data_IF_924296301700
#
_entry.id   IF_924296301700
#
_cell.length_a   1.000
_cell.length_b   1.000
_cell.length_c   1.000
_cell.angle_alpha   90.00
_cell.angle_beta   90.00
_cell.angle_gamma   90.00
#
_symmetry.space_group_name_H-M   'P 1'
#
loop_
_entity.id
_entity.type
_entity.pdbx_description
1 polymer ?
#
# COMPACT_ATOMS: atom_id res chain seq x y z
N UNK A 1 -12.35 -7.80 25.01
CA UNK A 1 -12.71 -7.07 24.09
C UNK A 1 -13.97 -7.01 23.82
N UNK A 2 -14.63 -5.73 23.27
CA UNK A 2 -16.41 -5.51 22.90
C UNK A 2 -15.94 -6.11 21.60
N UNK A 3 -17.05 -7.08 21.01
CA UNK A 3 -17.15 -7.38 19.91
C UNK A 3 -16.98 -6.72 18.59
N UNK A 4 -17.62 -5.28 18.75
CA UNK A 4 -17.28 -3.67 18.13
C UNK A 4 -15.32 -3.41 18.17
N UNK A 5 -14.59 -3.72 19.28
CA UNK A 5 -13.84 -3.48 18.73
C UNK A 5 -12.56 -3.88 17.98
N UNK A 6 -12.98 -5.36 17.98
CA UNK A 6 -12.26 -6.57 17.58
C UNK A 6 -12.83 -6.35 15.97
N UNK A 7 -14.14 -5.51 15.50
CA UNK A 7 -14.35 -5.62 14.22
C UNK A 7 -13.59 -4.36 13.65
N UNK A 8 -13.13 -3.29 14.47
CA UNK A 8 -12.82 -2.22 14.21
C UNK A 8 -11.44 -2.31 13.87
N UNK A 9 -10.56 -3.24 14.53
CA UNK A 9 -9.17 -3.52 14.41
C UNK A 9 -9.20 -4.21 13.21
N UNK A 10 -9.69 -5.44 12.65
CA UNK A 10 -10.09 -6.07 12.11
C UNK A 10 -10.20 -4.98 10.50
N UNK A 11 -11.21 -4.23 10.49
CA UNK A 11 -11.24 -3.17 9.59
C UNK A 11 -10.16 -2.38 9.41
N UNK A 12 -9.44 -1.79 10.18
CA UNK A 12 -8.04 -1.32 10.35
C UNK A 12 -7.25 -1.51 9.66
N UNK A 13 -6.89 -3.36 10.31
CA UNK A 13 -5.84 -4.15 9.51
C UNK A 13 -5.98 -4.18 7.58
N UNK A 14 -7.26 -4.10 7.61
CA UNK A 14 -7.52 -3.92 6.21
C UNK A 14 -7.50 -3.06 5.39
N UNK A 15 -7.81 -2.04 6.02
CA UNK A 15 -7.49 -0.68 5.68
C UNK A 15 -6.03 -0.32 5.39
N UNK A 16 -5.30 -0.49 6.36
CA UNK A 16 -3.93 -0.06 5.97
C UNK A 16 -2.83 -1.20 5.13
N UNK A 17 -3.60 -2.14 4.87
CA UNK A 17 -3.47 -2.99 4.08
C UNK A 17 -3.21 -2.46 2.57
N UNK A 18 -4.64 -1.76 2.38
CA UNK A 18 -4.88 -1.06 1.07
C UNK A 18 -4.27 -0.27 1.03
N UNK A 19 -4.06 0.70 1.69
CA UNK A 19 -3.47 1.83 1.76
C UNK A 19 -1.90 1.46 1.30
N UNK A 20 -1.02 0.61 2.06
CA UNK A 20 -0.27 -0.03 1.61
C UNK A 20 -0.02 -0.57 0.07
N UNK A 21 -0.67 -0.86 -0.03
CA UNK A 21 -0.89 -1.51 -1.27
C UNK A 21 -0.95 -0.54 -2.50
N UNK A 22 -1.76 0.78 -2.39
CA UNK A 22 -1.93 1.97 -2.91
C UNK A 22 -0.65 2.53 -3.19
N UNK A 23 0.11 2.85 -1.96
CA UNK A 23 1.29 3.12 -1.84
C UNK A 23 2.39 2.98 -2.55
N UNK A 24 2.35 1.51 -2.28
CA UNK A 24 3.47 0.66 -3.30
C UNK A 24 3.49 1.25 -4.76
N UNK A 25 1.90 1.01 -5.23
CA UNK A 25 1.93 1.30 -6.84
C UNK A 25 2.25 2.09 -7.26
N UNK A 26 2.21 3.46 -6.73
CA UNK A 26 2.26 5.53 -6.84
C UNK A 26 4.00 5.04 -6.89
N UNK A 27 4.52 4.33 -5.90
CA UNK A 27 6.17 3.82 -5.87
C UNK A 27 6.86 3.34 -7.37
N UNK A 28 6.24 2.55 -7.32
CA UNK A 28 6.35 1.80 -8.99
C UNK A 28 6.18 2.39 -10.00
N UNK A 29 5.02 3.30 -10.09
CA UNK A 29 4.93 4.14 -11.35
C UNK A 29 5.90 5.37 -11.51
N UNK A 30 5.89 5.57 -10.37
CA UNK A 30 6.55 7.40 -10.38
C UNK A 30 8.22 6.76 -10.43
N UNK A 31 9.01 5.23 -9.51
CA UNK A 31 10.09 4.49 -10.39
C UNK A 31 10.27 4.40 -12.00
N UNK A 32 9.01 4.04 -12.45
CA UNK A 32 8.93 4.06 -14.02
C UNK A 32 8.99 4.90 -15.14
N UNK A 33 8.15 6.27 -14.19
CA UNK A 33 7.69 7.53 -15.02
C UNK A 33 8.66 8.35 -15.09
N UNK A 34 9.29 8.76 -13.96
CA UNK A 34 10.35 10.41 -13.84
C UNK A 34 11.55 9.24 -13.65
N UNK A 35 12.51 9.72 -13.62
CA UNK A 35 14.19 9.82 -12.92
C UNK A 35 14.21 10.49 -12.03
N UNK A 36 12.84 10.88 -11.46
CA UNK A 36 13.16 11.37 -10.13
C UNK A 36 13.33 11.23 -9.18
N UNK A 37 14.56 11.80 -8.18
CA UNK A 37 14.59 11.06 -7.16
C UNK A 37 13.91 10.63 -6.14
N UNK A 38 14.10 9.32 -5.59
CA UNK A 38 12.96 8.70 -4.43
C UNK A 38 12.79 10.35 -3.10
N UNK A 39 11.06 10.99 -3.21
CA UNK A 39 10.91 11.81 -1.67
C UNK A 39 10.26 11.14 -1.05
N UNK A 40 10.67 10.67 0.45
CA UNK A 40 9.68 9.95 1.32
C UNK A 40 8.75 10.65 1.61
N UNK A 41 8.46 12.22 1.46
CA UNK A 41 7.60 13.37 1.98
C UNK A 41 6.51 13.37 0.75
N UNK A 42 6.62 13.05 -0.33
CA UNK A 42 5.38 12.64 -1.35
C UNK A 42 4.74 11.65 -1.51
N UNK A 43 5.57 10.73 -0.71
CA UNK A 43 4.36 9.10 -0.85
C UNK A 43 4.18 8.90 0.52
N UNK A 44 4.60 9.97 1.82
CA UNK A 44 3.53 9.89 3.11
C UNK A 44 2.16 10.68 2.43
N UNK A 45 2.49 11.84 1.74
CA UNK A 45 1.65 12.51 1.24
C UNK A 45 0.32 11.74 0.99
N UNK A 46 0.65 10.61 -0.17
CA UNK A 46 -0.26 10.38 -1.07
C UNK A 46 -0.62 8.91 -0.02
N UNK A 47 0.09 8.38 1.04
CA UNK A 47 -0.56 7.69 1.98
C UNK A 47 -1.28 8.33 2.95
N UNK A 48 -1.50 10.00 3.29
CA UNK A 48 -2.70 10.64 4.08
C UNK A 48 -3.93 10.81 2.99
N UNK A 49 -3.51 11.11 2.02
CA UNK A 49 -4.44 11.06 0.74
C UNK A 49 -5.42 10.04 0.42
N UNK A 50 -4.64 8.71 0.65
CA UNK A 50 -5.40 7.42 0.38
C UNK A 50 -6.24 7.26 1.99
N UNK A 51 -5.63 7.15 3.13
CA UNK A 51 -6.06 7.50 4.10
C UNK A 51 -7.39 7.90 4.49
N UNK A 52 -7.53 9.87 3.94
CA UNK A 52 -8.22 10.54 3.66
C UNK A 52 -9.51 10.02 3.17
N UNK A 53 -9.33 9.39 1.91
CA UNK A 53 -10.21 8.91 1.26
C UNK A 53 -11.21 7.89 2.13
N UNK A 54 -10.73 6.85 2.70
CA UNK A 54 -11.01 5.46 3.42
C UNK A 54 -11.60 6.29 4.52
N UNK A 55 -11.41 7.02 5.06
CA UNK A 55 -12.04 8.10 6.38
C UNK A 55 -13.65 9.06 5.43
N UNK A 56 -13.49 9.50 4.78
CA UNK A 56 -14.69 9.94 3.90
C UNK A 56 -15.34 8.65 3.71
N UNK A 57 -15.34 7.78 2.93
CA UNK A 57 -16.19 6.77 2.59
C UNK A 57 -16.90 6.49 3.96
N UNK A 58 -16.08 5.78 4.65
CA UNK A 58 -16.59 5.63 6.19
C UNK A 58 -17.67 6.30 6.83
N UNK A 59 -17.19 7.55 6.57
CA UNK A 59 -18.12 8.81 7.35
C UNK A 59 -19.44 8.50 6.46
N UNK A 60 -19.26 8.60 5.09
CA UNK A 60 -20.65 8.83 4.42
C UNK A 60 -21.55 7.64 4.77
N UNK A 61 -20.85 6.30 4.10
CA UNK A 61 -21.24 5.25 5.10
C UNK A 61 -22.07 4.98 6.31
N UNK A 62 -21.41 5.79 7.24
CA UNK A 62 -22.02 5.68 8.44
C UNK A 62 -23.25 6.32 8.40
N UNK A 63 -22.97 7.79 7.57
CA UNK A 63 -24.69 8.77 7.07
C UNK A 63 -25.45 8.16 6.32
N UNK A 64 -25.44 7.29 5.61
CA UNK A 64 -26.34 7.01 4.60
C UNK A 64 -27.11 5.71 5.89
N UNK A 65 -25.97 4.76 6.63
CA UNK A 65 -26.64 4.06 7.36
C UNK A 65 -27.76 4.65 8.63
N UNK A 66 -27.20 5.47 9.14
CA UNK A 66 -27.90 6.37 9.93
C UNK A 66 -29.42 6.98 9.57
N UNK A 67 -29.60 7.37 8.14
CA UNK A 67 -30.54 8.39 7.48
C UNK A 67 -31.56 6.18 7.00
N UNK A 68 -31.35 5.54 6.48
CA UNK A 68 -32.04 4.25 6.11
C UNK A 68 -32.59 3.51 7.35
N UNK A 69 -31.87 4.22 8.85
CA UNK A 69 -31.98 3.39 10.13
C UNK A 69 -33.41 4.39 10.60
N UNK A 70 -33.24 5.49 10.20
CA UNK A 70 -34.35 6.67 10.70
C UNK A 70 -35.47 6.27 9.60
N UNK A 71 -35.01 5.98 8.65
CA UNK A 71 -36.00 6.32 7.73
C UNK A 71 -37.09 4.93 7.92
N UNK A 72 -36.21 3.93 7.88
CA UNK A 72 -36.94 2.30 8.38
C UNK A 72 -37.70 2.25 10.21
N UNK A 73 -37.36 2.72 10.62
CA UNK A 73 -37.87 3.28 12.53
C UNK A 73 -39.30 3.80 12.01
N UNK A 74 -39.02 5.75 11.08
CA UNK A 74 -40.31 6.18 10.83
C UNK A 74 -41.55 5.43 10.38
N UNK A 75 -41.13 4.53 8.78
CA UNK A 75 -41.96 4.06 8.50
C UNK A 75 -42.68 2.87 8.85
N UNK A 76 -42.39 2.37 9.90
CA UNK A 76 -42.47 1.40 10.96
C UNK A 76 -43.61 1.11 12.17
N UNK A 77 -43.44 2.63 12.58
CA UNK A 77 -44.61 3.43 13.74
C UNK A 77 -46.09 3.37 13.42
N UNK A 78 -46.56 2.84 12.52
CA UNK A 78 -47.94 2.42 11.99
C UNK A 78 -48.82 0.74 12.59
N UNK A 79 -47.40 -0.04 13.05
CA UNK A 79 -47.38 -1.48 12.94
C UNK A 79 -46.43 -2.11 14.20
N UNK A 80 -47.26 -3.21 15.05
CA UNK A 80 -45.86 -3.61 15.79
C UNK A 80 -44.73 -4.61 14.91
N UNK A 81 -43.80 -4.10 15.58
CA UNK A 81 -42.64 -4.84 14.71
C UNK A 81 -42.55 -6.01 14.95
N UNK A 82 -42.19 -7.06 14.18
CA UNK A 82 -41.49 -8.22 13.94
C UNK A 82 -40.11 -8.50 14.53
N UNK A 83 -39.95 -9.84 15.20
CA UNK A 83 -38.40 -9.57 15.55
C UNK A 83 -37.43 -9.46 14.79
N UNK A 84 -37.37 -10.24 13.31
CA UNK A 84 -36.19 -9.85 12.18
C UNK A 84 -35.96 -8.19 12.19
N UNK A 85 -37.27 -7.36 11.90
CA UNK A 85 -37.51 -6.33 11.93
C UNK A 85 -36.71 -5.45 13.02
N UNK A 86 -36.66 -5.76 14.11
CA UNK A 86 -35.79 -5.21 15.30
C UNK A 86 -34.04 -5.84 15.03
N UNK A 87 -33.90 -7.18 14.44
CA UNK A 87 -32.53 -7.21 14.65
C UNK A 87 -32.12 -6.77 13.47
N UNK A 88 -32.93 -6.11 12.33
CA UNK A 88 -32.40 -5.55 11.29
C UNK A 88 -31.80 -3.82 11.92
N UNK A 89 -32.91 -3.58 12.37
CA UNK A 89 -32.74 -2.20 13.15
C UNK A 89 -30.91 -2.49 13.79
N UNK A 90 -30.98 -3.20 15.09
CA UNK A 90 -29.90 -3.17 16.13
C UNK A 90 -28.65 -3.87 14.85
N UNK A 91 -28.33 -4.63 13.70
CA UNK A 91 -27.10 -4.69 12.81
C UNK A 91 -27.23 -2.91 12.13
N UNK A 92 -28.23 -2.43 11.45
CA UNK A 92 -27.65 -0.91 10.83
C UNK A 92 -26.88 -0.04 12.52
N UNK A 93 -27.60 -0.25 13.09
CA UNK A 93 -26.99 0.46 14.79
C UNK A 93 -25.49 0.23 14.86
N UNK A 94 -25.07 -1.27 14.80
CA UNK A 94 -23.62 -1.78 14.95
C UNK A 94 -22.85 -1.53 13.78
N UNK A 95 -23.63 -1.42 12.31
CA UNK A 95 -22.47 -1.10 11.36
C UNK A 95 -22.00 0.40 11.42
N UNK A 96 -23.17 0.94 12.27
CA UNK A 96 -23.20 2.64 11.75
C UNK A 96 -21.57 2.86 12.92
N UNK A 97 -21.91 2.22 13.87
CA UNK A 97 -20.51 2.71 15.37
C UNK A 97 -19.54 1.78 15.03
N UNK A 98 -19.50 0.73 14.15
CA UNK A 98 -18.03 -0.34 13.45
C UNK A 98 -17.38 1.37 12.28
N UNK A 99 -18.62 1.58 11.78
CA UNK A 99 -17.68 2.77 10.88
C UNK A 99 -17.49 4.21 11.09
N UNK A 100 -18.09 4.61 12.27
CA UNK A 100 -17.75 5.90 12.82
C UNK A 100 -16.46 5.50 13.67
N UNK A 101 -16.17 4.26 14.61
CA UNK A 101 -15.00 4.08 14.84
C UNK A 101 -13.65 3.95 14.38
N UNK A 102 -13.84 3.30 13.08
CA UNK A 102 -13.05 2.83 11.98
C UNK A 102 -12.36 4.50 11.30
N UNK A 103 -13.31 5.30 11.23
CA UNK A 103 -12.99 6.82 10.31
C UNK A 103 -12.11 7.41 11.65
N UNK A 104 -12.48 7.12 12.76
CA UNK A 104 -11.73 7.97 14.15
C UNK A 104 -10.55 7.40 13.92
N UNK A 105 -10.65 6.22 14.07
CA UNK A 105 -8.57 5.15 14.09
C UNK A 105 -8.12 5.48 12.69
N UNK A 106 -8.85 5.65 11.60
CA UNK A 106 -8.25 5.99 10.47
C UNK A 106 -7.06 7.57 10.37
N UNK A 107 -8.37 8.14 11.20
CA UNK A 107 -7.67 10.03 11.14
C UNK A 107 -6.21 9.99 12.21
N UNK A 108 -6.42 9.39 13.37
CA UNK A 108 -5.70 8.65 14.38
C UNK A 108 -4.18 8.13 13.63
N UNK A 109 -4.10 7.14 12.59
CA UNK A 109 -3.20 7.16 11.74
C UNK A 109 -3.03 8.12 11.00
N UNK A 110 -3.96 8.96 10.51
CA UNK A 110 -3.14 9.78 9.20
C UNK A 110 -2.55 11.13 10.09
N UNK A 111 -2.99 11.15 11.65
CA UNK A 111 -2.28 12.23 12.51
C UNK A 111 -0.71 11.75 12.70
N UNK A 112 -0.52 10.84 12.56
CA UNK A 112 0.75 10.15 13.34
C UNK A 112 1.70 10.24 12.24
N UNK A 113 2.46 10.93 11.93
CA UNK A 113 3.63 11.35 11.39
C UNK A 113 4.59 9.71 11.13
N UNK A 114 4.57 8.99 12.41
CA UNK A 114 5.47 7.80 12.54
C UNK A 114 4.55 6.66 12.02
N UNK A 115 3.55 6.90 11.80
CA UNK A 115 2.80 5.58 11.13
C UNK A 115 2.80 6.18 9.74
N UNK A 116 2.77 6.73 9.15
CA UNK A 116 2.36 7.34 8.06
C UNK A 116 3.42 6.96 7.43
N UNK A 117 5.19 7.14 7.81
CA UNK A 117 6.49 6.86 7.39
C UNK A 117 6.60 5.11 7.30
N UNK A 118 5.98 4.99 8.71
CA UNK A 118 5.78 3.25 8.75
C UNK A 118 5.26 2.26 7.52
N UNK A 119 3.93 3.24 7.00
CA UNK A 119 3.50 2.49 5.90
C UNK A 119 3.69 2.90 4.91
N UNK A 120 4.17 4.05 4.52
CA UNK A 120 5.58 4.47 3.71
C UNK A 120 6.75 3.18 3.00
N UNK A 121 7.63 3.28 4.22
CA UNK A 121 8.86 2.54 3.96
C UNK A 121 8.37 0.53 3.90
N UNK A 122 7.68 -0.16 4.20
CA UNK A 122 6.58 -0.69 4.20
C UNK A 122 5.90 -0.78 2.30
N UNK A 123 5.65 0.01 2.12
CA UNK A 123 5.42 0.11 0.58
C UNK A 123 6.77 0.07 0.12
N UNK A 124 7.43 0.92 0.29
CA UNK A 124 8.48 1.23 -0.26
C UNK A 124 9.72 -0.60 -0.70
N UNK A 125 9.26 -1.12 0.68
CA UNK A 125 10.34 -2.63 0.42
C UNK A 125 9.50 -3.53 -0.51
N UNK A 126 8.17 -3.30 -0.39
CA UNK A 126 7.21 -4.47 -1.09
C UNK A 126 7.35 -3.66 -2.92
N UNK A 127 7.27 -2.30 -2.75
CA UNK A 127 8.18 -2.09 -4.24
C UNK A 127 8.60 -2.24 -4.76
N UNK A 128 10.12 -2.47 -4.06
CA UNK A 128 11.07 -2.72 -4.63
C UNK A 128 11.34 -3.93 -4.75
N UNK A 129 10.91 -4.98 -3.53
CA UNK A 129 11.36 -6.45 -4.21
C UNK A 129 10.27 -6.92 -5.59
N UNK A 130 8.75 -6.21 -5.92
CA UNK A 130 8.57 -6.59 -6.70
C UNK A 130 8.84 -5.98 -8.35
N UNK A 131 9.78 -4.78 -8.09
CA UNK A 131 10.70 -4.66 -9.38
C UNK A 131 11.82 -5.67 -9.36
N UNK A 132 12.56 -5.97 -8.50
CA UNK A 132 13.56 -6.71 -8.37
C UNK A 132 13.04 -7.86 -8.85
N UNK A 133 11.73 -8.50 -8.59
CA UNK A 133 11.49 -9.93 -9.16
C UNK A 133 10.76 -9.68 -10.44
N UNK A 134 10.44 -8.43 -10.68
CA UNK A 134 10.23 -8.24 -12.78
C UNK A 134 11.16 -8.31 -13.13
N UNK A 135 12.43 -7.53 -12.67
CA UNK A 135 13.45 -7.33 -13.57
C UNK A 135 14.76 -8.63 -13.63
N UNK A 136 14.60 -9.39 -12.23
CA UNK A 136 15.35 -10.48 -12.75
C UNK A 136 14.34 -11.77 -13.67
N UNK A 137 12.98 -12.14 -13.69
CA UNK A 137 12.16 -12.32 -14.47
C UNK A 137 12.36 -12.45 -15.92
N UNK A 138 12.25 -10.84 -16.38
CA UNK A 138 12.83 -10.13 -17.61
C UNK A 138 14.41 -10.82 -17.80
N UNK A 139 15.16 -10.59 -17.18
CA UNK A 139 17.03 -10.81 -17.62
C UNK A 139 17.37 -12.48 -17.93
N UNK A 140 16.34 -12.98 -17.09
CA UNK A 140 16.03 -14.67 -17.28
C UNK A 140 16.05 -15.07 -18.46
N UNK A 141 14.80 -14.60 -18.84
CA UNK A 141 13.90 -14.87 -20.61
C UNK A 141 15.16 -14.03 -21.46
N UNK A 142 15.84 -13.06 -21.21
CA UNK A 142 16.60 -12.27 -22.36
C UNK A 142 17.84 -13.18 -22.23
N UNK A 143 18.26 -13.28 -21.06
CA UNK A 143 19.61 -14.17 -21.09
C UNK A 143 19.74 -15.27 -21.55
N UNK A 144 18.88 -16.33 -21.58
CA UNK A 144 18.70 -17.73 -21.86
C UNK A 144 18.04 -17.81 -23.34
N UNK A 145 19.12 -18.07 -24.37
CA UNK A 145 18.49 -18.43 -25.58
C UNK A 145 17.74 -19.81 -25.31
N UNK A 146 17.01 -20.00 -25.95
CA UNK A 146 16.29 -21.33 -25.43
C UNK A 146 16.34 -22.30 -26.36
N UNK A 147 17.20 -22.18 -27.70
CA UNK A 147 17.85 -22.96 -28.37
C UNK A 147 19.71 -22.97 -28.61
N UNK A 148 20.14 -22.60 -27.38
CA UNK A 148 21.28 -22.96 -26.70
C UNK A 148 21.55 -24.34 -25.85
N UNK A 149 21.95 -25.49 -26.25
CA UNK A 149 22.13 -26.44 -25.57
C UNK A 149 23.36 -26.57 -24.56
N UNK A 150 24.18 -25.40 -24.86
CA UNK A 150 25.27 -25.32 -23.73
C UNK A 150 25.00 -24.11 -23.11
N UNK A 151 24.17 -23.86 -22.67
CA UNK A 151 24.16 -22.44 -21.76
C UNK A 151 24.43 -22.68 -20.41
N UNK A 152 23.83 -23.70 -19.75
CA UNK A 152 24.32 -24.11 -18.30
C UNK A 152 25.65 -24.04 -18.20
N UNK A 153 26.27 -24.43 -19.32
CA UNK A 153 27.92 -25.28 -19.08
C UNK A 153 28.66 -24.08 -19.33
N UNK A 154 28.37 -23.01 -20.14
CA UNK A 154 28.81 -21.86 -20.02
C UNK A 154 28.37 -20.36 -18.92
N UNK A 155 27.09 -20.52 -18.16
CA UNK A 155 26.76 -19.64 -17.68
C UNK A 155 27.98 -18.96 -16.05
N UNK A 156 28.62 -20.48 -15.59
CA UNK A 156 29.61 -19.82 -15.09
C UNK A 156 30.60 -19.15 -15.68
N UNK A 157 31.09 -19.21 -16.94
CA UNK A 157 32.25 -18.50 -17.26
C UNK A 157 31.51 -17.02 -17.55
N UNK A 158 30.42 -16.83 -18.61
CA UNK A 158 29.74 -15.40 -18.06
C UNK A 158 29.52 -14.65 -16.75
N UNK A 159 29.28 -15.34 -15.91
CA UNK A 159 29.40 -14.86 -14.69
C UNK A 159 30.48 -13.90 -14.36
N UNK A 160 31.41 -14.73 -14.17
CA UNK A 160 32.79 -14.40 -14.02
C UNK A 160 33.52 -13.51 -15.00
N UNK A 161 32.82 -13.33 -16.02
CA UNK A 161 33.87 -12.37 -16.68
C UNK A 161 32.57 -10.82 -16.27
N UNK A 162 30.99 -11.41 -16.22
CA UNK A 162 30.17 -9.93 -15.94
C UNK A 162 30.46 -9.19 -14.29
N UNK A 163 31.34 -10.17 -13.40
CA UNK A 163 32.05 -9.51 -11.88
C UNK A 163 32.91 -9.03 -12.39
N UNK A 164 34.45 -9.67 -13.14
CA UNK A 164 35.19 -8.98 -13.14
C UNK A 164 35.56 -7.79 -13.89
N UNK A 165 34.59 -7.64 -15.01
CA UNK A 165 34.55 -6.67 -16.01
C UNK A 165 33.63 -5.35 -15.85
N UNK A 166 32.33 -6.14 -15.90
CA UNK A 166 30.85 -5.15 -16.30
C UNK A 166 30.90 -4.41 -14.61
N UNK A 167 31.00 -5.46 -14.03
CA UNK A 167 30.79 -4.88 -12.30
C UNK A 167 31.84 -3.96 -12.26
N UNK A 168 32.85 -3.97 -12.44
CA UNK A 168 34.44 -2.88 -12.13
C UNK A 168 34.37 -1.65 -12.00
N UNK A 169 33.71 -2.06 -13.98
CA UNK A 169 33.79 -0.56 -14.58
C UNK A 169 32.21 -0.17 -13.91
N UNK A 170 31.23 -0.48 -13.50
CA UNK A 170 30.33 -0.13 -13.03
C UNK A 170 30.88 0.89 -11.79
N UNK A 171 31.69 0.12 -10.73
CA UNK A 171 32.20 0.60 -9.18
C UNK A 171 32.98 1.72 -9.83
N UNK A 172 34.32 2.13 -10.79
CA UNK A 172 34.56 2.68 -10.96
C UNK A 172 33.65 3.98 -11.55
N UNK A 173 33.07 3.88 -11.96
CA UNK A 173 31.60 4.80 -12.39
C UNK A 173 31.54 5.59 -11.67
N UNK A 174 30.92 4.80 -10.51
CA UNK A 174 29.87 5.55 -9.41
C UNK A 174 31.30 6.30 -8.34
N UNK A 175 31.97 5.44 -8.13
CA UNK A 175 33.55 6.59 -7.41
C UNK A 175 33.49 7.58 -8.17
N UNK A 176 33.76 7.52 -9.16
CA UNK A 176 34.21 8.95 -9.99
C UNK A 176 32.79 9.65 -9.83
N UNK A 177 31.48 9.45 -9.79
CA UNK A 177 30.24 10.35 -9.54
C UNK A 177 30.53 10.95 -8.03
N UNK A 178 30.48 9.93 -7.09
CA UNK A 178 30.63 10.66 -5.75
C UNK A 178 31.61 11.29 -4.93
N UNK A 179 33.34 11.42 -5.88
CA UNK A 179 34.38 11.59 -5.65
C UNK A 179 34.40 13.21 -6.42
N UNK A 180 33.29 13.16 -7.58
CA UNK A 180 33.12 14.50 -8.45
C UNK A 180 32.25 15.37 -7.16
N UNK A 181 31.45 14.96 -6.05
CA UNK A 181 30.97 15.37 -5.81
C UNK A 181 31.45 15.95 -4.05
N UNK A 182 32.64 15.67 -4.01
CA UNK A 182 34.00 16.25 -2.99
C UNK A 182 34.60 17.11 -2.82
N UNK A 183 34.58 17.05 -4.42
CA UNK A 183 36.25 18.43 -4.77
C UNK A 183 35.71 19.43 -5.72
N UNK A 184 35.26 19.73 -4.75
CA UNK A 184 34.49 21.77 -5.07
C UNK A 184 34.05 22.42 -3.45
N UNK A 185 35.50 22.63 -2.65
CA UNK A 185 35.87 23.20 -1.54
C UNK A 185 37.18 23.40 -1.48
#
# INVERSE_FOLDING_TARGET
MSKIAAMVDEGLFIALSAVRMAVKNEIIIGALREHADYDPETYADAARNELDVLIRQNDSYARRVRRLRKTLTRSRWTTDLTEDQHADISQLRLRRRVHERLSIALRAVAEDDRHVARIVERARRAASDEIRAAVSAKLVRLAIDDRDPDYEDRRAARTEVFVSIDLAVLRLKHAEKTGSETSDY
#
